data_IF_380991430328
#
_entry.id   IF_380991430328
#
_cell.length_a   1.000
_cell.length_b   1.000
_cell.length_c   1.000
_cell.angle_alpha   90.00
_cell.angle_beta   90.00
_cell.angle_gamma   90.00
#
_symmetry.space_group_name_H-M   'P 1'
#
loop_
_entity.id
_entity.type
_entity.pdbx_description
1 polymer ?
#
# COMPACT_ATOMS: atom_id res chain seq x y z
N UNK A 1 5.03 10.09 3.15
CA UNK A 1 5.16 9.74 4.99
C UNK A 1 6.04 9.34 5.29
N UNK A 2 6.73 9.67 6.61
CA UNK A 2 7.98 8.50 7.08
C UNK A 2 7.13 7.33 7.96
N UNK A 3 7.48 6.02 7.41
CA UNK A 3 7.46 5.05 7.60
C UNK A 3 8.23 4.32 7.71
N UNK A 4 9.19 3.75 8.75
CA UNK A 4 10.37 2.82 9.28
C UNK A 4 9.81 1.49 9.04
N UNK A 5 8.60 0.53 9.44
CA UNK A 5 8.19 0.00 9.30
C UNK A 5 6.74 -0.58 8.76
N UNK A 6 6.70 -1.27 7.73
CA UNK A 6 5.59 -2.06 7.18
C UNK A 6 5.54 -3.07 7.86
N UNK A 7 4.15 -3.41 9.00
CA UNK A 7 3.39 -4.47 9.21
C UNK A 7 2.74 -5.07 8.06
N UNK A 8 3.05 -6.70 7.48
CA UNK A 8 1.97 -7.10 6.66
C UNK A 8 1.19 -8.63 7.08
N UNK A 9 0.28 -8.44 6.67
CA UNK A 9 -0.88 -9.40 7.41
C UNK A 9 -0.43 -10.94 6.42
N UNK A 10 -0.54 -11.91 6.80
CA UNK A 10 -0.53 -13.58 5.58
C UNK A 10 -1.89 -12.83 4.76
N UNK A 11 -2.97 -12.70 4.50
CA UNK A 11 -3.64 -11.86 3.64
C UNK A 11 -2.98 -10.90 2.39
N UNK A 12 -1.75 -10.12 3.02
CA UNK A 12 -1.07 -8.88 2.42
C UNK A 12 -0.17 -10.16 1.78
N UNK A 13 1.24 -10.77 2.31
CA UNK A 13 1.57 -11.63 2.05
C UNK A 13 1.42 -12.63 0.54
N UNK A 14 0.26 -13.08 0.47
CA UNK A 14 -0.41 -14.10 0.18
C UNK A 14 -0.88 -13.49 -1.21
N UNK A 15 -1.35 -12.18 -1.50
CA UNK A 15 -1.71 -11.31 -2.39
C UNK A 15 -0.43 -10.95 -2.89
N UNK A 16 0.70 -10.29 -2.31
CA UNK A 16 1.56 -10.06 -3.22
C UNK A 16 2.41 -11.58 -3.99
N UNK A 17 2.33 -12.41 -3.21
CA UNK A 17 2.93 -13.35 -4.03
C UNK A 17 1.85 -14.08 -5.19
N UNK A 18 1.12 -13.87 -5.39
CA UNK A 18 -0.25 -14.48 -5.92
C UNK A 18 0.17 -13.63 -6.95
N UNK A 19 0.20 -12.09 -7.57
CA UNK A 19 0.42 -11.08 -7.83
C UNK A 19 2.01 -10.74 -8.64
N UNK A 20 2.57 -11.32 -8.01
CA UNK A 20 4.14 -10.95 -8.41
C UNK A 20 4.83 -9.46 -7.86
N UNK A 21 4.15 -9.04 -6.85
CA UNK A 21 4.19 -7.72 -6.39
C UNK A 21 5.39 -7.81 -5.79
N UNK A 22 6.63 -7.15 -5.97
CA UNK A 22 7.37 -6.84 -4.98
C UNK A 22 7.71 -6.14 -3.98
N UNK A 23 7.50 -6.69 -2.85
CA UNK A 23 7.65 -5.55 -1.58
C UNK A 23 8.02 -3.92 -1.49
N UNK A 24 8.92 -3.85 -2.74
CA UNK A 24 10.06 -2.68 -2.56
C UNK A 24 8.62 -2.03 -3.35
N UNK A 25 7.84 -2.30 -4.28
CA UNK A 25 7.00 -1.55 -5.21
C UNK A 25 5.69 -1.09 -4.20
N UNK A 26 5.42 -2.16 -3.14
CA UNK A 26 4.68 -1.79 -1.92
C UNK A 26 5.00 -0.24 -1.32
N UNK A 27 6.25 -0.68 -0.65
CA UNK A 27 7.10 0.31 -0.18
C UNK A 27 6.94 1.73 -1.16
N UNK A 28 7.78 1.76 -1.89
CA UNK A 28 7.53 2.88 -3.06
C UNK A 28 6.02 3.44 -3.03
N UNK A 29 5.26 3.04 -3.06
CA UNK A 29 3.82 3.73 -3.25
C UNK A 29 3.46 4.40 -1.77
N UNK A 30 3.68 3.31 -0.89
CA UNK A 30 3.25 4.27 0.55
C UNK A 30 4.43 5.27 0.71
N UNK A 31 5.39 5.43 0.41
CA UNK A 31 6.74 6.70 0.23
C UNK A 31 6.22 7.37 -0.52
N UNK A 32 5.41 7.58 -1.89
CA UNK A 32 5.27 8.56 -2.74
C UNK A 32 4.52 8.58 -3.63
N UNK A 33 3.43 7.68 -3.05
CA UNK A 33 2.27 7.04 -3.45
C UNK A 33 1.03 8.93 -3.64
N UNK A 34 0.22 8.87 -4.30
CA UNK A 34 -0.83 9.82 -4.55
C UNK A 34 -2.16 9.76 -3.65
N UNK A 35 -2.51 9.97 -2.53
CA UNK A 35 -3.88 9.40 -2.27
C UNK A 35 -4.84 9.86 -3.12
N UNK A 36 -5.67 9.11 -2.98
CA UNK A 36 -6.71 8.87 -4.20
C UNK A 36 -8.04 8.83 -3.51
N UNK A 37 -8.46 8.15 -2.15
CA UNK A 37 -9.43 8.28 -1.17
C UNK A 37 -8.77 7.99 0.17
N UNK A 38 -9.35 9.05 0.69
CA UNK A 38 -9.43 8.73 2.84
C UNK A 38 -10.78 8.09 2.83
N UNK A 39 -10.48 6.89 3.97
CA UNK A 39 -11.50 6.63 4.81
C UNK A 39 -11.16 6.52 6.29
N UNK A 40 -11.36 7.86 6.97
CA UNK A 40 -10.83 8.23 8.15
C UNK A 40 -12.20 7.71 8.72
N UNK A 41 -13.13 6.79 8.92
CA UNK A 41 -14.10 6.25 9.96
C UNK A 41 -13.61 4.32 9.81
N UNK A 42 -12.80 3.92 8.62
CA UNK A 42 -12.56 2.77 8.91
C UNK A 42 -11.76 1.99 10.72
N UNK A 43 -11.82 0.78 10.87
CA UNK A 43 -11.82 -0.07 11.62
C UNK A 43 -10.84 -0.60 11.86
N UNK A 44 -9.76 -1.17 12.19
CA UNK A 44 -9.17 -0.65 13.84
C UNK A 44 -8.72 0.67 13.47
N UNK A 45 -8.28 1.29 11.95
CA UNK A 45 -7.41 2.47 12.14
C UNK A 45 -8.16 3.33 10.73
N UNK A 46 -7.83 4.38 10.80
CA UNK A 46 -8.43 5.29 9.42
C UNK A 46 -7.39 5.13 8.40
N UNK A 47 -7.87 4.54 7.42
CA UNK A 47 -6.84 3.65 5.93
C UNK A 47 -7.08 4.92 4.96
N UNK A 48 -6.14 4.77 3.82
CA UNK A 48 -5.98 5.49 2.69
C UNK A 48 -6.08 4.58 1.55
N UNK A 49 -6.64 5.06 0.44
CA UNK A 49 -6.07 4.41 -0.67
C UNK A 49 -4.96 5.58 -1.65
N UNK A 50 -3.47 4.53 -1.77
CA UNK A 50 -3.11 5.60 -2.42
C UNK A 50 -2.58 5.01 -3.84
N UNK A 51 -2.03 5.23 -4.98
CA UNK A 51 -2.00 5.31 -6.45
C UNK A 51 -0.50 5.56 -6.33
N UNK A 52 0.12 4.66 -6.76
CA UNK A 52 1.80 4.93 -7.62
C UNK A 52 2.10 4.29 -8.84
N UNK A 53 2.97 4.64 -9.62
CA UNK A 53 3.26 3.93 -11.13
C UNK A 53 4.73 3.61 -10.45
N UNK A 54 4.89 2.36 -9.62
CA UNK A 54 6.45 1.48 -9.97
C UNK A 54 6.67 0.94 -11.19
N UNK A 55 8.12 1.42 -11.66
CA UNK A 55 8.58 0.51 -13.05
C UNK A 55 6.80 0.98 -14.20
N UNK A 56 6.59 2.17 -14.14
CA UNK A 56 5.45 2.63 -15.03
C UNK A 56 4.18 1.66 -14.64
N UNK A 57 4.02 0.90 -13.54
CA UNK A 57 2.92 -0.17 -13.17
C UNK A 57 1.78 0.62 -12.63
N UNK A 58 0.69 0.92 -12.91
CA UNK A 58 -0.11 1.43 -11.20
C UNK A 58 -0.41 0.19 -10.46
N UNK A 59 0.10 0.64 -9.54
CA UNK A 59 -0.28 -0.06 -8.33
C UNK A 59 -1.22 0.75 -7.07
N UNK A 60 -2.10 0.12 -6.91
CA UNK A 60 -3.05 0.36 -5.43
C UNK A 60 -2.77 0.17 -4.11
N UNK A 61 -2.64 0.81 -2.78
CA UNK A 61 -2.48 0.25 -1.93
C UNK A 61 -2.90 0.89 -0.95
N UNK A 62 -3.58 -0.13 -0.02
CA UNK A 62 -4.81 0.32 1.12
C UNK A 62 -3.87 0.72 2.08
N UNK A 63 -3.97 1.52 2.91
CA UNK A 63 -2.93 1.71 4.34
C UNK A 63 -3.78 1.92 5.66
N UNK A 64 -3.39 1.69 6.46
CA UNK A 64 -4.14 1.81 7.42
C UNK A 64 -3.27 1.63 9.02
#
# INVERSE_FOLDING_TARGET
MQCSSLDLTLHVVQRLFSRQIPIADVRFAVEHGQEIASYPTDKPYPSVLLLAFPNQQPLHVVVA
#
